data_IF_316515326510
#
_entry.id   IF_316515326510
#
_cell.length_a   1.000
_cell.length_b   1.000
_cell.length_c   1.000
_cell.angle_alpha   90.00
_cell.angle_beta   90.00
_cell.angle_gamma   90.00
#
_symmetry.space_group_name_H-M   'P 1'
#
loop_
_entity.id
_entity.type
_entity.pdbx_description
1 polymer ?
#
# COMPACT_ATOMS: atom_id res chain seq x y z
N UNK A 1 -20.14 12.66 -1.63
CA UNK A 1 -20.30 12.57 -0.44
C UNK A 1 -21.28 12.74 0.39
N UNK A 2 -22.04 13.49 0.65
CA UNK A 2 -23.39 14.02 1.53
C UNK A 2 -24.50 12.67 0.78
N UNK A 3 -24.54 12.52 -0.50
CA UNK A 3 -25.36 11.61 -0.54
C UNK A 3 -24.73 10.05 -0.40
N UNK A 4 -24.29 9.49 -0.43
CA UNK A 4 -24.04 8.12 0.10
C UNK A 4 -24.12 7.78 1.54
N UNK A 5 -23.85 9.22 2.20
CA UNK A 5 -24.42 8.67 3.68
C UNK A 5 -25.55 8.87 3.78
N UNK A 6 -26.43 9.12 3.19
CA UNK A 6 -28.17 8.99 2.68
C UNK A 6 -28.71 7.97 2.29
N UNK A 7 -27.89 7.36 1.10
CA UNK A 7 -28.50 6.19 0.20
C UNK A 7 -27.78 4.99 1.18
N UNK A 8 -26.39 4.97 1.37
CA UNK A 8 -26.40 3.69 2.46
C UNK A 8 -26.75 3.47 3.93
N UNK A 9 -27.84 4.30 4.60
CA UNK A 9 -28.45 4.10 5.60
C UNK A 9 -27.46 4.70 6.78
N UNK A 10 -26.26 5.10 6.22
CA UNK A 10 -25.14 5.86 7.42
C UNK A 10 -25.41 7.20 7.98
N UNK A 11 -26.89 7.67 7.69
CA UNK A 11 -26.99 9.02 8.06
C UNK A 11 -27.41 9.27 9.75
N UNK A 12 -26.20 9.84 10.11
CA UNK A 12 -26.27 10.09 11.94
C UNK A 12 -25.02 8.86 12.27
N UNK A 13 -24.43 8.02 11.96
CA UNK A 13 -23.58 7.05 12.51
C UNK A 13 -22.29 7.28 11.73
N UNK A 14 -21.89 7.84 10.59
CA UNK A 14 -20.65 8.08 10.24
C UNK A 14 -21.02 9.26 9.36
N UNK A 15 -20.19 10.49 9.93
CA UNK A 15 -20.23 12.50 9.04
C UNK A 15 -19.77 11.97 7.72
N UNK A 16 -20.20 12.46 6.69
CA UNK A 16 -19.61 12.84 5.37
C UNK A 16 -18.29 13.37 5.67
N UNK A 17 -17.15 13.94 6.52
CA UNK A 17 -15.99 13.94 6.72
C UNK A 17 -15.62 12.56 7.36
N UNK A 18 -15.71 12.20 8.00
CA UNK A 18 -15.13 10.82 8.50
C UNK A 18 -15.10 9.61 7.33
N UNK A 19 -16.22 9.67 6.81
CA UNK A 19 -16.66 8.76 5.53
C UNK A 19 -15.42 9.04 4.51
N UNK A 20 -15.23 10.12 4.32
CA UNK A 20 -14.02 10.47 3.35
C UNK A 20 -12.76 10.72 4.01
N UNK A 21 -12.64 11.16 5.14
CA UNK A 21 -10.86 10.11 6.03
C UNK A 21 -10.49 9.01 6.25
N UNK A 22 -11.68 7.96 6.44
CA UNK A 22 -12.11 6.70 6.12
C UNK A 22 -11.46 5.88 4.94
N UNK A 23 -11.86 6.35 3.37
CA UNK A 23 -11.45 6.37 2.26
C UNK A 23 -9.96 7.01 2.11
N UNK A 24 -9.89 8.20 2.01
CA UNK A 24 -8.31 8.58 2.03
C UNK A 24 -7.48 7.27 2.74
N UNK A 25 -7.48 7.37 3.62
CA UNK A 25 -6.96 6.46 4.92
C UNK A 25 -6.88 4.83 4.35
N UNK A 26 -8.10 4.22 3.23
CA UNK A 26 -7.85 3.19 2.97
C UNK A 26 -6.92 3.16 1.29
N UNK A 27 -6.97 4.44 1.19
CA UNK A 27 -6.73 4.60 -0.50
C UNK A 27 -5.24 4.82 -0.19
N UNK A 28 -4.56 5.26 0.70
CA UNK A 28 -3.35 5.28 1.23
C UNK A 28 -2.63 4.20 1.95
N UNK A 29 -3.51 3.31 2.61
CA UNK A 29 -2.92 2.06 3.16
C UNK A 29 -2.68 1.21 2.36
N UNK A 30 -3.70 1.00 1.35
CA UNK A 30 -3.78 -0.01 -0.08
C UNK A 30 -2.97 0.50 -0.99
N UNK A 31 -2.65 1.74 -1.57
CA UNK A 31 -2.04 2.07 -2.30
C UNK A 31 -0.34 2.00 -1.72
N UNK A 32 -0.01 1.82 -0.21
CA UNK A 32 1.29 2.04 0.18
C UNK A 32 1.46 0.97 0.54
N UNK A 33 0.71 -0.25 0.31
CA UNK A 33 0.50 -1.53 0.70
C UNK A 33 0.99 -2.31 -0.85
N UNK A 34 0.29 -2.22 -1.81
CA UNK A 34 0.49 -2.47 -3.20
C UNK A 34 1.69 -2.39 -3.33
N UNK A 35 2.52 -0.66 -3.30
CA UNK A 35 3.52 -0.43 -3.95
C UNK A 35 4.92 -0.86 -2.91
N UNK A 36 4.33 -1.43 -1.72
CA UNK A 36 5.92 -1.35 -1.26
C UNK A 36 5.99 -2.73 -0.18
N UNK A 37 4.46 -3.85 -0.50
CA UNK A 37 4.69 -4.97 -0.08
C UNK A 37 4.02 -5.95 -1.06
N UNK A 38 5.29 -7.11 -1.62
CA UNK A 38 4.47 -8.23 -2.44
C UNK A 38 3.35 -8.29 -2.25
N UNK A 39 2.07 -8.02 -3.23
CA UNK A 39 1.20 -8.81 -3.53
C UNK A 39 0.85 -9.85 -3.36
N UNK A 40 0.01 -10.66 -2.83
CA UNK A 40 -0.58 -12.40 -3.04
C UNK A 40 -0.37 -12.61 -4.23
N UNK A 41 0.07 -13.81 -4.71
CA UNK A 41 -0.24 -14.71 -5.86
C UNK A 41 -1.48 -14.33 -6.59
N UNK A 42 -1.51 -13.56 -7.66
CA UNK A 42 -3.09 -13.55 -8.28
C UNK A 42 -3.42 -12.37 -7.78
N UNK A 43 -2.48 -11.33 -7.46
CA UNK A 43 -3.08 -9.89 -7.35
C UNK A 43 -2.13 -9.10 -8.01
N UNK A 44 -1.34 -9.54 -8.66
CA UNK A 44 -0.01 -8.85 -9.36
C UNK A 44 -0.67 -7.92 -10.36
N UNK A 45 -1.83 -8.35 -11.63
CA UNK A 45 -2.69 -7.36 -12.30
C UNK A 45 -3.44 -6.69 -11.68
N UNK A 46 -3.60 -6.82 -10.22
CA UNK A 46 -4.32 -5.72 -9.07
C UNK A 46 -3.28 -4.18 -8.97
N UNK A 47 -2.28 -4.44 -9.38
CA UNK A 47 -1.40 -3.47 -8.93
C UNK A 47 -1.81 -1.78 -9.65
N UNK A 48 -2.74 -2.06 -10.47
CA UNK A 48 -3.30 -0.78 -11.23
C UNK A 48 -4.74 -0.33 -10.53
N UNK A 49 -4.69 1.21 -9.72
CA UNK A 49 -5.78 1.90 -9.87
C UNK A 49 -7.52 1.40 -10.19
N UNK A 50 -6.90 1.07 -11.38
CA UNK A 50 -8.40 1.15 -12.56
C UNK A 50 -8.75 -0.49 -12.23
N UNK A 51 -7.42 -1.84 -11.32
CA UNK A 51 -8.32 -2.86 -11.37
C UNK A 51 -9.01 -3.16 -10.54
N UNK A 52 -9.06 -2.57 -8.90
CA UNK A 52 -10.59 -2.73 -8.21
C UNK A 52 -11.40 -2.26 -8.77
N UNK A 53 -12.56 -3.11 -9.40
CA UNK A 53 -13.69 -2.99 -9.87
C UNK A 53 -14.47 -2.20 -9.18
N UNK A 54 -14.49 -1.81 -7.94
CA UNK A 54 -15.35 -0.98 -6.95
C UNK A 54 -14.75 0.47 -6.88
N UNK A 55 -12.90 1.03 -7.41
CA UNK A 55 -12.68 1.56 -6.94
C UNK A 55 -13.06 3.09 -7.87
N UNK A 56 -13.56 2.92 -9.24
CA UNK A 56 -14.01 4.22 -10.30
C UNK A 56 -15.62 4.08 -9.84
N UNK A 57 -16.68 3.43 -8.98
CA UNK A 57 -17.87 3.71 -8.27
C UNK A 57 -18.08 4.62 -7.18
N UNK A 58 -17.01 3.82 -6.40
CA UNK A 58 -16.67 5.01 -5.17
C UNK A 58 -15.79 5.94 -5.34
N UNK A 59 -15.37 6.55 -6.07
CA UNK A 59 -14.61 7.64 -6.48
C UNK A 59 -15.61 8.23 -6.81
N UNK A 60 -16.65 8.03 -8.12
CA UNK A 60 -17.49 8.70 -8.70
C UNK A 60 -18.74 9.19 -7.40
N UNK A 61 -19.15 8.21 -6.54
CA UNK A 61 -19.88 8.35 -5.55
C UNK A 61 -19.40 9.34 -4.56
N UNK A 62 -17.86 9.63 -4.33
CA UNK A 62 -17.53 10.51 -3.24
C UNK A 62 -16.86 11.46 -3.85
N UNK A 63 -16.63 11.94 -5.02
CA UNK A 63 -16.42 13.24 -5.94
C UNK A 63 -17.73 13.70 -6.37
N UNK A 64 -19.13 12.74 -6.40
CA UNK A 64 -20.60 13.43 -6.28
C UNK A 64 -21.33 13.25 -7.49
N UNK A 65 -20.36 12.62 -8.74
CA UNK A 65 -20.83 12.14 -9.82
C UNK A 65 -22.03 10.22 -10.23
N UNK A 66 -22.39 10.26 -8.86
CA UNK A 66 -23.62 9.23 -8.64
C UNK A 66 -24.69 10.13 -8.12
N UNK A 67 -24.96 11.26 -8.09
CA UNK A 67 -25.83 11.78 -7.49
C UNK A 67 -27.24 11.91 -8.12
N UNK A 68 -27.75 10.81 -8.14
CA UNK A 68 -29.15 10.28 -8.66
C UNK A 68 -29.40 8.92 -9.47
N UNK A 69 -28.59 7.89 -9.13
CA UNK A 69 -28.41 6.79 -9.99
C UNK A 69 -28.55 5.40 -9.78
N UNK A 70 -29.57 5.52 -8.34
CA UNK A 70 -29.48 4.21 -7.54
C UNK A 70 -31.00 3.66 -7.97
N UNK A 71 -29.93 2.20 -7.99
CA UNK A 71 -31.52 0.79 -8.43
C UNK A 71 -31.19 0.97 -7.28
N UNK A 72 -31.96 0.80 -5.91
CA UNK A 72 -32.15 -0.09 -5.15
C UNK A 72 -31.89 -1.61 -5.06
N UNK A 73 -31.20 -1.90 -4.46
CA UNK A 73 -30.88 -3.74 -4.35
C UNK A 73 -31.08 -3.74 -2.89
N UNK A 74 -32.45 -4.33 -2.64
CA UNK A 74 -33.23 -4.75 -1.17
C UNK A 74 -31.92 -5.93 -0.73
N UNK A 75 -31.51 -6.39 0.30
CA UNK A 75 -30.84 -7.61 0.97
C UNK A 75 -31.59 -8.57 0.67
N UNK A 76 -31.30 -9.54 0.37
CA UNK A 76 -31.90 -11.02 0.67
C UNK A 76 -31.82 -11.35 1.76
N UNK A 77 -32.81 -12.07 2.67
CA UNK A 77 -32.56 -12.83 3.98
C UNK A 77 -32.98 -14.02 3.63
N UNK A 78 -32.81 -15.35 4.25
CA UNK A 78 -32.60 -16.79 4.20
C UNK A 78 -31.74 -17.47 2.98
N UNK A 79 -30.65 -18.50 3.67
CA UNK A 79 -31.54 -19.25 4.49
C UNK A 79 -29.91 -20.08 5.13
N UNK A 80 -29.74 -21.07 5.85
CA UNK A 80 -29.09 -21.98 6.43
C UNK A 80 -28.95 -23.23 5.81
N UNK A 81 -27.41 -23.78 6.04
CA UNK A 81 -27.10 -25.33 5.86
C UNK A 81 -27.11 -25.84 4.59
N UNK A 82 -25.85 -26.53 3.67
CA UNK A 82 -26.00 -28.14 3.22
C UNK A 82 -24.92 -28.05 2.18
N UNK A 83 -24.28 -29.39 2.61
CA UNK A 83 -23.35 -29.81 2.29
C UNK A 83 -23.81 -30.78 0.61
N UNK A 84 -23.27 -29.95 -0.53
CA UNK A 84 -23.00 -31.13 -2.01
C UNK A 84 -22.13 -30.25 -3.13
N UNK A 85 -20.87 -31.38 -3.13
CA UNK A 85 -20.39 -31.23 -4.18
C UNK A 85 -21.22 -31.24 -5.48
N UNK A 86 -20.44 -30.54 -6.30
CA UNK A 86 -21.03 -30.50 -7.68
C UNK A 86 -19.67 -29.96 -8.52
N UNK A 87 -18.59 -30.47 -9.48
CA UNK A 87 -17.57 -30.43 -10.25
C UNK A 87 -17.84 -29.03 -10.82
N UNK A 88 -16.84 -27.97 -10.44
CA UNK A 88 -16.04 -27.13 -11.90
C UNK A 88 -16.11 -28.38 -13.15
N UNK A 89 -16.77 -27.73 -13.84
CA UNK A 89 -16.05 -28.22 -15.57
C UNK A 89 -15.56 -27.16 -15.71
N UNK A 90 -13.74 -27.48 -16.16
CA UNK A 90 -13.36 -26.40 -16.94
C UNK A 90 -13.74 -26.21 -18.38
N UNK A 91 -14.23 -25.15 -19.09
CA UNK A 91 -14.30 -25.66 -20.32
C UNK A 91 -12.57 -25.21 -21.31
N UNK A 92 -12.03 -25.78 -21.96
CA UNK A 92 -10.69 -25.33 -22.43
C UNK A 92 -10.71 -24.68 -22.98
N UNK A 93 -10.22 -23.75 -24.16
CA UNK A 93 -9.31 -22.86 -24.84
C UNK A 93 -9.27 -24.48 -26.45
N UNK A 94 -10.14 -24.09 -27.44
CA UNK A 94 -9.60 -24.78 -28.25
C UNK A 94 -8.79 -23.90 -29.34
N UNK A 95 -7.52 -23.66 -29.98
CA UNK A 95 -7.05 -25.17 -31.12
C UNK A 95 -7.87 -24.31 -32.38
N UNK A 96 -7.02 -23.54 -33.34
CA UNK A 96 -5.70 -24.34 -33.30
C UNK A 96 -4.30 -23.54 -33.90
N UNK A 97 -2.88 -24.18 -33.52
CA UNK A 97 -2.65 -25.50 -34.41
C UNK A 97 -2.14 -24.66 -35.82
N UNK A 98 -0.66 -24.85 -36.29
CA UNK A 98 0.60 -26.17 -36.70
C UNK A 98 1.34 -25.40 -36.70
N UNK A 99 2.83 -25.63 -36.63
CA UNK A 99 3.76 -26.98 -35.76
C UNK A 99 5.28 -26.95 -35.52
N UNK A 100 5.61 -27.93 -34.53
CA UNK A 100 6.80 -28.69 -34.90
C UNK A 100 7.79 -28.68 -36.43
N UNK A 101 9.05 -28.94 -36.22
CA UNK A 101 10.14 -29.74 -34.90
C UNK A 101 11.52 -29.79 -35.32
N UNK A 102 12.45 -29.66 -34.73
CA UNK A 102 13.89 -30.21 -34.30
C UNK A 102 14.91 -29.28 -34.93
N UNK A 103 16.54 -29.80 -34.33
CA UNK A 103 16.76 -30.35 -33.52
C UNK A 103 18.77 -30.03 -32.64
N UNK A 104 18.83 -31.02 -32.64
CA UNK A 104 20.35 -30.86 -31.79
C UNK A 104 21.28 -30.27 -32.59
N UNK A 105 22.38 -29.34 -31.96
CA UNK A 105 23.56 -30.16 -31.04
C UNK A 105 24.59 -30.62 -31.88
N UNK A 106 26.02 -30.63 -31.71
CA UNK A 106 27.38 -31.20 -31.68
C UNK A 106 27.66 -31.06 -33.31
N UNK A 107 28.87 -31.49 -33.81
CA UNK A 107 30.49 -31.61 -32.98
C UNK A 107 31.52 -31.71 -34.14
N UNK A 108 32.38 -31.27 -34.35
CA UNK A 108 33.86 -31.66 -34.87
C UNK A 108 33.35 -31.68 -36.08
N UNK A 109 34.41 -31.25 -37.31
CA UNK A 109 34.77 -31.90 -38.72
C UNK A 109 35.87 -30.90 -39.43
N UNK A 110 36.70 -31.42 -39.59
CA UNK A 110 38.09 -31.22 -40.56
C UNK A 110 38.33 -32.52 -41.27
N UNK A 111 38.13 -31.95 -43.00
CA UNK A 111 38.54 -32.73 -44.01
C UNK A 111 39.96 -32.53 -45.02
N UNK A 112 40.77 -32.88 -44.55
CA UNK A 112 42.04 -32.70 -45.54
C UNK A 112 41.81 -33.36 -46.88
N UNK A 113 41.82 -32.81 -47.63
CA UNK A 113 41.77 -33.16 -49.34
C UNK A 113 42.66 -32.21 -50.59
N UNK A 114 43.49 -32.45 -51.63
CA UNK A 114 44.65 -32.97 -51.31
C UNK A 114 45.34 -32.52 -52.39
N UNK A 115 46.70 -32.95 -52.23
CA UNK A 115 47.61 -32.34 -53.22
C UNK A 115 47.68 -33.17 -54.47
N UNK A 116 47.95 -32.38 -56.03
CA UNK A 116 48.27 -33.35 -56.77
C UNK A 116 48.82 -31.84 -57.93
N UNK A 117 49.85 -32.57 -58.84
CA UNK A 117 50.28 -31.39 -60.12
C UNK A 117 49.31 -31.07 -60.94
N UNK A 118 49.33 -30.05 -61.54
CA UNK A 118 49.33 -29.63 -62.50
C UNK A 118 50.35 -28.14 -62.92
N UNK A 119 51.19 -27.87 -63.42
CA UNK A 119 51.66 -26.36 -63.49
C UNK A 119 51.60 -26.51 -65.37
N UNK A 120 50.87 -25.20 -65.96
CA UNK A 120 51.61 -25.17 -67.07
C UNK A 120 51.27 -23.55 -67.13
N UNK A 121 52.31 -23.24 -67.99
CA UNK A 121 52.47 -21.38 -67.58
C UNK A 121 51.67 -20.34 -68.84
N UNK A 122 51.09 -19.71 -68.38
CA UNK A 122 50.57 -18.70 -69.23
C UNK A 122 50.78 -16.86 -68.40
N UNK A 123 51.77 -15.98 -69.02
CA UNK A 123 51.40 -14.47 -68.97
C UNK A 123 50.59 -13.79 -67.85
N UNK A 124 51.14 -12.91 -67.18
CA UNK A 124 50.64 -11.86 -66.70
C UNK A 124 49.51 -10.75 -67.79
N UNK A 125 48.22 -11.07 -68.19
CA UNK A 125 48.21 -10.28 -68.18
C UNK A 125 47.75 -8.91 -67.90
N UNK A 126 48.03 -7.58 -68.27
CA UNK A 126 47.87 -6.55 -67.57
C UNK A 126 46.41 -5.50 -68.02
N UNK A 127 45.51 -6.42 -66.96
CA UNK A 127 44.36 -5.73 -66.92
C UNK A 127 44.58 -4.74 -66.42
N UNK A 128 45.14 -3.41 -67.06
CA UNK A 128 44.83 -2.01 -66.76
C UNK A 128 43.84 -1.96 -66.02
N UNK A 129 44.17 -1.61 -64.78
CA UNK A 129 43.67 -1.07 -63.61
C UNK A 129 42.90 0.42 -63.89
N UNK A 130 42.04 0.70 -64.28
CA UNK A 130 40.68 2.21 -64.24
C UNK A 130 41.12 2.91 -63.17
N UNK A 131 42.02 3.83 -63.18
CA UNK A 131 42.18 4.69 -61.89
C UNK A 131 41.10 5.14 -60.67
N UNK A 132 40.07 5.48 -61.62
CA UNK A 132 38.77 6.04 -61.10
C UNK A 132 37.61 5.07 -60.23
N UNK A 133 38.51 3.36 -60.10
CA UNK A 133 37.77 2.67 -59.25
C UNK A 133 38.64 2.92 -58.16
N UNK A 134 39.46 2.79 -57.37
CA UNK A 134 40.26 3.16 -56.70
C UNK A 134 39.74 4.22 -55.91
N UNK A 135 39.86 5.74 -57.01
CA UNK A 135 39.51 6.62 -56.58
C UNK A 135 38.08 6.50 -55.79
N UNK A 136 37.20 5.79 -56.37
CA UNK A 136 35.72 5.60 -55.18
C UNK A 136 36.01 5.11 -53.81
N UNK A 137 36.29 4.02 -54.12
CA UNK A 137 36.73 3.10 -53.01
C UNK A 137 37.68 3.82 -51.76
N UNK A 138 38.63 4.58 -52.34
CA UNK A 138 39.29 5.85 -51.36
C UNK A 138 38.40 7.11 -50.36
N UNK A 139 37.39 7.83 -51.51
CA UNK A 139 36.07 8.26 -51.16
C UNK A 139 35.32 7.82 -50.03
N UNK A 140 34.73 6.57 -50.45
CA UNK A 140 34.03 5.20 -49.16
C UNK A 140 34.56 5.13 -48.14
N UNK A 141 36.06 4.73 -48.25
CA UNK A 141 36.56 4.34 -47.05
C UNK A 141 36.60 6.34 -45.97
N UNK A 142 37.18 7.45 -47.05
CA UNK A 142 37.24 8.37 -45.85
C UNK A 142 36.20 9.20 -45.40
N UNK A 143 35.06 8.57 -46.37
CA UNK A 143 33.44 9.20 -45.48
C UNK A 143 33.44 7.92 -44.78
N UNK A 144 33.82 6.90 -44.53
CA UNK A 144 33.06 5.91 -43.78
C UNK A 144 33.91 6.28 -42.14
N UNK A 145 35.14 6.80 -42.58
CA UNK A 145 36.70 6.90 -41.21
C UNK A 145 35.74 8.28 -40.75
N UNK A 146 35.09 9.18 -41.76
CA UNK A 146 34.39 10.57 -41.03
C UNK A 146 33.14 10.37 -40.57
N UNK A 147 32.56 9.42 -40.76
CA UNK A 147 31.39 8.60 -39.96
C UNK A 147 31.53 8.57 -38.64
N UNK A 148 32.73 6.97 -38.91
CA UNK A 148 33.02 6.43 -37.36
C UNK A 148 33.74 7.80 -36.20
N UNK A 149 34.25 9.11 -37.21
CA UNK A 149 34.83 9.95 -35.97
C UNK A 149 33.80 10.51 -35.64
N UNK A 150 32.59 10.60 -36.15
CA UNK A 150 31.31 11.30 -35.82
C UNK A 150 30.69 10.51 -34.28
N UNK A 151 30.47 9.13 -34.82
CA UNK A 151 30.30 8.34 -33.67
C UNK A 151 31.02 8.27 -32.57
N UNK A 152 32.18 8.45 -32.66
CA UNK A 152 33.05 8.04 -31.47
C UNK A 152 33.08 9.55 -30.96
N UNK A 153 33.09 10.53 -31.14
CA UNK A 153 32.77 11.84 -30.92
C UNK A 153 31.14 12.06 -29.99
N UNK A 154 30.53 11.37 -30.96
CA UNK A 154 28.97 10.72 -29.36
C UNK A 154 29.30 10.25 -28.47
N UNK A 155 29.62 8.95 -28.68
CA UNK A 155 30.30 8.32 -27.50
C UNK A 155 30.90 8.64 -26.95
N UNK A 156 31.76 9.29 -26.80
CA UNK A 156 32.59 10.19 -25.74
C UNK A 156 32.15 11.62 -25.08
N UNK A 157 30.61 12.24 -25.41
CA UNK A 157 30.00 12.41 -25.15
C UNK A 157 28.55 11.89 -24.22
N UNK A 158 28.46 11.17 -24.58
CA UNK A 158 27.26 9.98 -23.83
C UNK A 158 28.15 9.43 -22.73
N UNK A 159 29.45 8.50 -22.94
CA UNK A 159 29.86 8.45 -21.53
C UNK A 159 30.13 9.47 -20.67
N UNK A 160 30.69 10.73 -20.94
CA UNK A 160 30.89 11.59 -19.99
C UNK A 160 29.47 11.89 -19.29
N UNK A 161 27.91 11.93 -19.90
CA UNK A 161 26.65 12.01 -19.57
C UNK A 161 26.69 11.14 -18.45
N UNK A 162 26.96 9.40 -18.85
CA UNK A 162 26.78 8.27 -17.78
C UNK A 162 27.23 8.76 -16.89
N UNK A 163 28.69 9.31 -16.86
CA UNK A 163 29.74 9.64 -15.61
C UNK A 163 29.18 10.30 -14.56
N UNK A 164 28.50 11.75 -15.37
CA UNK A 164 27.35 12.79 -14.79
C UNK A 164 26.54 12.12 -13.98
N UNK A 165 25.77 11.09 -14.46
CA UNK A 165 24.40 10.18 -14.08
C UNK A 165 25.05 9.53 -12.56
N UNK A 166 26.30 8.84 -12.57
CA UNK A 166 26.63 8.05 -11.76
C UNK A 166 27.31 8.92 -10.58
N UNK A 167 27.63 9.96 -10.59
CA UNK A 167 27.96 11.09 -9.49
C UNK A 167 27.08 11.50 -8.79
N UNK A 168 25.74 11.62 -9.59
CA UNK A 168 24.24 12.37 -8.58
C UNK A 168 23.69 11.07 -8.35
N UNK A 169 23.43 10.04 -8.35
CA UNK A 169 23.06 8.45 -8.05
C UNK A 169 23.90 8.55 -7.02
N UNK A 170 25.04 8.27 -6.92
CA UNK A 170 26.29 8.26 -5.45
C UNK A 170 25.78 9.25 -4.34
N UNK A 171 25.43 10.41 -4.77
CA UNK A 171 25.50 11.47 -3.92
C UNK A 171 23.60 11.26 -3.20
N UNK A 172 22.57 10.95 -4.27
CA UNK A 172 21.60 10.45 -3.91
C UNK A 172 21.45 9.61 -3.05
N UNK A 173 22.35 8.37 -2.97
CA UNK A 173 22.61 7.90 -2.06
C UNK A 173 22.91 7.94 -0.95
N UNK A 174 24.18 8.45 -0.78
CA UNK A 174 24.57 9.19 0.37
C UNK A 174 23.44 10.11 1.15
N UNK A 175 22.82 10.74 0.66
CA UNK A 175 21.47 11.82 1.36
C UNK A 175 20.69 10.73 1.95
N UNK A 176 19.96 9.66 0.62
CA UNK A 176 18.98 8.47 1.63
C UNK A 176 19.00 7.69 2.43
N UNK A 177 20.95 7.41 2.54
CA UNK A 177 21.59 7.10 3.94
C UNK A 177 21.69 7.83 5.12
N UNK A 178 21.75 8.77 4.74
CA UNK A 178 21.59 10.06 6.30
C UNK A 178 20.08 10.47 6.54
N UNK A 179 19.21 10.31 5.76
CA UNK A 179 17.68 10.07 6.00
C UNK A 179 17.21 8.76 6.65
N UNK A 180 17.64 8.12 6.02
CA UNK A 180 17.32 6.59 6.17
C UNK A 180 17.79 6.61 8.09
N UNK A 181 18.96 6.86 8.88
CA UNK A 181 19.48 7.54 9.73
C UNK A 181 18.61 8.24 10.76
N UNK A 182 17.68 9.41 9.95
CA UNK A 182 17.25 10.45 10.94
C UNK A 182 15.94 9.28 11.03
N UNK A 183 15.49 9.10 10.25
CA UNK A 183 13.97 8.31 10.79
C UNK A 183 13.94 7.13 11.57
N UNK A 184 14.96 6.65 11.48
CA UNK A 184 15.32 5.41 12.35
C UNK A 184 16.14 6.16 13.93
N UNK A 185 16.11 7.34 13.61
CA UNK A 185 16.50 7.87 14.84
C UNK A 185 15.30 8.49 16.07
N UNK A 186 14.47 9.05 14.77
CA UNK A 186 12.86 9.78 15.11
C UNK A 186 12.42 8.42 15.70
N UNK A 187 11.95 7.46 14.79
CA UNK A 187 11.13 6.26 15.11
C UNK A 187 11.73 6.30 16.85
N UNK A 188 12.62 5.57 17.27
CA UNK A 188 13.13 5.47 18.68
C UNK A 188 12.87 6.24 19.88
N UNK A 189 12.40 8.32 19.60
CA UNK A 189 12.49 8.65 20.12
C UNK A 189 10.53 8.54 20.32
N UNK A 190 10.02 8.39 18.92
CA UNK A 190 8.64 8.21 19.48
C UNK A 190 8.41 6.99 20.24
N UNK A 191 9.09 5.72 20.15
CA UNK A 191 8.67 4.82 20.65
C UNK A 191 8.96 4.91 22.41
N UNK A 192 9.65 5.97 22.69
CA UNK A 192 10.19 6.38 24.16
C UNK A 192 9.25 7.00 24.38
N UNK A 193 8.45 8.02 24.06
CA UNK A 193 7.29 9.02 23.91
C UNK A 193 5.66 8.40 24.41
N UNK A 194 5.88 7.59 23.13
CA UNK A 194 4.40 6.55 23.64
C UNK A 194 5.00 5.76 24.93
N UNK A 195 6.02 4.98 25.40
CA UNK A 195 6.51 4.60 26.39
C UNK A 195 6.04 5.84 27.54
N UNK A 196 6.47 6.93 27.63
CA UNK A 196 6.16 8.13 28.99
C UNK A 196 4.42 7.88 28.41
N UNK A 197 3.70 8.53 27.21
CA UNK A 197 2.31 8.86 27.51
C UNK A 197 1.20 7.22 27.79
N UNK A 198 1.87 6.44 27.91
CA UNK A 198 1.64 4.55 28.54
C UNK A 198 1.70 4.80 29.96
N UNK A 199 2.93 5.41 30.63
CA UNK A 199 3.42 5.65 32.56
C UNK A 199 1.97 6.81 32.50
N UNK A 200 2.09 7.80 31.89
CA UNK A 200 0.93 8.71 32.23
C UNK A 200 -0.43 8.08 32.75
N UNK A 201 -0.99 7.27 31.64
CA UNK A 201 -2.04 7.17 31.59
C UNK A 201 -2.43 6.21 32.24
N UNK A 202 -1.40 5.46 32.83
CA UNK A 202 -1.58 3.94 34.07
C UNK A 202 -1.65 5.15 35.72
N UNK A 203 -0.58 6.31 35.52
CA UNK A 203 -0.73 7.30 37.31
C UNK A 203 -2.11 7.86 36.71
N UNK A 204 -2.91 8.16 35.82
CA UNK A 204 -4.35 9.23 35.77
C UNK A 204 -5.39 8.22 35.95
N UNK A 205 -4.88 6.70 35.97
CA UNK A 205 -6.07 5.34 36.09
C UNK A 205 -6.30 5.08 37.34
N UNK A 206 -4.81 4.91 37.97
CA UNK A 206 -5.08 4.80 39.43
C UNK A 206 -5.58 5.81 40.49
N UNK A 207 -5.16 7.77 39.51
CA UNK A 207 -5.94 8.73 40.34
C UNK A 207 -7.29 8.63 40.39
N UNK A 208 -8.08 8.43 39.45
CA UNK A 208 -9.24 8.19 39.00
C UNK A 208 -9.94 6.63 39.95
N UNK A 209 -9.33 6.05 40.10
CA UNK A 209 -9.41 4.68 40.96
C UNK A 209 -9.61 4.95 42.41
N UNK A 210 -8.27 6.18 43.30
CA UNK A 210 -8.60 6.41 44.29
C UNK A 210 -9.67 7.78 44.37
N UNK A 211 -10.01 8.67 43.35
CA UNK A 211 -11.13 9.83 43.42
C UNK A 211 -12.43 9.16 43.81
N UNK A 212 -12.43 7.90 42.75
CA UNK A 212 -13.77 7.02 43.08
C UNK A 212 -14.27 5.83 44.48
N UNK A 213 -12.87 6.09 44.77
CA UNK A 213 -13.32 5.47 46.42
C UNK A 213 -13.75 6.34 47.49
N UNK A 214 -12.45 7.70 47.35
CA UNK A 214 -13.09 8.99 48.57
C UNK A 214 -14.27 9.16 48.32
N UNK A 215 -14.74 9.26 46.83
CA UNK A 215 -16.38 9.35 46.32
C UNK A 215 -17.39 8.61 47.12
N UNK A 216 -16.90 7.28 47.25
CA UNK A 216 -17.74 6.23 47.64
C UNK A 216 -17.99 6.22 49.09
N UNK A 217 -16.63 6.68 49.82
CA UNK A 217 -16.59 6.91 51.29
C UNK A 217 -17.32 8.34 51.71
N UNK A 218 -17.37 9.30 50.73
CA UNK A 218 -18.04 10.48 51.32
C UNK A 218 -19.28 10.54 51.32
N UNK A 219 -19.94 9.55 50.12
CA UNK A 219 -21.48 9.09 49.82
C UNK A 219 -22.09 8.35 51.00
N UNK A 220 -20.70 7.76 51.49
CA UNK A 220 -21.50 6.81 52.76
C UNK A 220 -21.46 7.14 53.95
N UNK A 221 -20.48 8.51 54.31
CA UNK A 221 -20.76 9.20 55.19
C UNK A 221 -22.16 10.38 54.94
N UNK A 222 -22.31 11.16 54.41
CA UNK A 222 -23.66 11.50 53.68
C UNK A 222 -24.73 10.43 54.36
N UNK A 223 -25.10 9.41 53.52
CA UNK A 223 -25.96 8.22 54.08
C UNK A 223 -25.98 8.07 55.03
N UNK A 224 -25.09 7.85 56.26
CA UNK A 224 -25.05 8.00 57.73
C UNK A 224 -25.34 9.04 58.28
N UNK A 225 -24.98 10.07 58.06
CA UNK A 225 -25.18 11.72 58.66
C UNK A 225 -26.93 12.05 58.28
N UNK A 226 -27.30 11.32 57.24
CA UNK A 226 -29.25 11.66 56.95
C UNK A 226 -29.71 10.94 57.64
N UNK A 227 -29.17 9.24 58.12
CA UNK A 227 -29.85 8.58 58.71
C UNK A 227 -30.04 8.65 60.53
N UNK A 228 -28.51 8.76 60.67
CA UNK A 228 -28.64 9.83 62.17
C UNK A 228 -29.57 11.01 62.63
N UNK A 229 -29.40 11.72 61.64
CA UNK A 229 -30.64 12.87 61.81
C UNK A 229 -31.87 12.62 61.42
N UNK A 230 -32.92 11.84 61.05
CA UNK A 230 -33.92 11.30 60.36
C UNK A 230 -34.21 10.06 62.24
N UNK A 231 -32.87 9.59 62.72
CA UNK A 231 -33.30 9.07 63.58
C UNK A 231 -33.57 9.66 65.26
N UNK A 232 -32.90 11.08 65.07
CA UNK A 232 -32.71 11.76 66.23
C UNK A 232 -34.04 12.80 65.98
N UNK A 233 -34.74 13.04 65.03
CA UNK A 233 -36.01 13.32 64.71
C UNK A 233 -36.94 12.93 64.82
N UNK A 234 -36.32 11.58 64.66
CA UNK A 234 -38.01 11.08 65.33
C UNK A 234 -37.91 9.88 66.72
N UNK A 235 -36.50 10.31 67.19
CA UNK A 235 -36.40 10.09 68.98
C UNK A 235 -37.47 11.04 69.83
N UNK A 236 -36.41 12.63 69.07
CA UNK A 236 -37.16 13.91 69.95
C UNK A 236 -39.02 13.99 69.74
N UNK A 237 -39.17 13.44 68.42
CA UNK A 237 -40.84 13.22 68.16
C UNK A 237 -41.47 12.35 69.26
N UNK A 238 -40.34 11.16 69.40
CA UNK A 238 -41.15 10.25 70.41
C UNK A 238 -41.26 10.49 71.85
N UNK A 239 -39.82 11.04 72.53
CA UNK A 239 -39.79 11.60 73.47
C UNK A 239 -41.10 12.88 73.72
N UNK A 240 -41.22 14.09 73.08
CA UNK A 240 -42.28 14.60 72.87
C UNK A 240 -43.76 14.37 73.01
N UNK A 241 -44.02 13.07 72.13
CA UNK A 241 -45.46 12.32 72.82
C UNK A 241 -45.45 11.85 74.07
N UNK A 242 -44.29 10.71 74.41
CA UNK A 242 -44.37 10.28 76.12
C UNK A 242 -44.21 11.31 76.53
N UNK A 243 -44.14 12.72 76.80
CA UNK A 243 -44.45 13.95 77.46
C UNK A 243 -46.07 13.99 77.58
N UNK A 244 -46.25 14.62 76.26
CA UNK A 244 -47.64 15.04 76.11
C UNK A 244 -48.54 13.77 77.00
N UNK A 245 -48.41 12.23 76.81
CA UNK A 245 -49.53 11.52 77.32
C UNK A 245 -49.05 11.71 79.07
N UNK A 246 -47.61 11.46 79.57
CA UNK A 246 -47.70 11.70 80.73
C UNK A 246 -48.25 13.00 81.50
N UNK A 247 -48.71 14.02 80.51
CA UNK A 247 -49.63 14.55 80.60
C UNK A 247 -50.85 14.98 80.80
N UNK A 248 -51.12 13.82 80.17
CA UNK A 248 -52.73 14.01 79.79
C UNK A 248 -53.45 12.61 81.32
N UNK A 249 -52.26 12.00 81.61
CA UNK A 249 -52.62 11.01 82.18
C UNK A 249 -52.57 11.68 84.02
N UNK A 250 -52.53 12.49 83.99
CA UNK A 250 -52.25 13.75 85.06
C UNK A 250 -53.52 14.43 85.44
N UNK A 251 -54.69 14.89 84.35
CA UNK A 251 -55.09 15.66 84.66
C UNK A 251 -56.84 15.00 84.81
#
# INVERSE_FOLDING_TARGET
>A
CRAISKEMGLLGQVSPRQLKKKWDYLKEKYMVSLLLKNPPAGMENMSRPSSWRWFHLMDQALSGKLAGTGKILRPSQMDEDEELNVSLQPLSPSNTEEDASGLEILETGNPTLPLHSDGDNMAPTSSFFSPRNMDHETNDLEQKLSELQRERMVLDREQTEFDKELIALEKDRELLNRDMVTVQRERTALDRDRAAVERDRALVERDRAFLERDRAVLEKDRRTRFRKEREAVLETRQRLLSLFQKLVEKL
#
